data_IF_831920794852
#
_entry.id   IF_831920794852
#
_cell.length_a   1.000
_cell.length_b   1.000
_cell.length_c   1.000
_cell.angle_alpha   90.00
_cell.angle_beta   90.00
_cell.angle_gamma   90.00
#
_symmetry.space_group_name_H-M   'P 1'
#
loop_
_entity.id
_entity.type
_entity.pdbx_description
1 polymer ?
#
# COMPACT_ATOMS: atom_id res chain seq x y z
N UNK A 1 8.90 16.96 9.90
CA UNK A 1 7.70 15.91 10.12
C UNK A 1 6.77 15.75 8.55
N UNK A 2 7.05 14.61 7.56
CA UNK A 2 5.70 15.16 6.77
C UNK A 2 4.59 14.14 7.01
N UNK A 3 3.47 14.89 6.35
CA UNK A 3 2.23 14.46 6.80
C UNK A 3 1.79 14.15 5.10
N UNK A 4 2.06 13.06 4.53
CA UNK A 4 1.75 12.50 3.10
C UNK A 4 -0.18 12.47 2.61
N UNK A 5 -0.28 12.45 1.92
CA UNK A 5 -1.56 12.24 1.22
C UNK A 5 -1.64 11.02 1.07
N UNK A 6 -3.10 10.63 0.61
CA UNK A 6 -3.36 8.95 -0.06
C UNK A 6 -2.58 9.13 -0.91
N UNK A 7 -2.90 10.30 -2.25
CA UNK A 7 -2.59 10.04 -3.28
C UNK A 7 -0.92 10.08 -3.81
N UNK A 8 0.01 10.59 -2.68
CA UNK A 8 1.19 10.23 -2.55
C UNK A 8 1.59 8.72 -2.17
N UNK A 9 0.54 8.12 -1.59
CA UNK A 9 0.57 6.95 -1.33
C UNK A 9 0.12 5.88 -2.39
N UNK A 10 -0.66 6.60 -2.88
CA UNK A 10 -1.06 5.32 -4.28
C UNK A 10 -0.24 5.91 -5.38
N UNK A 11 -0.16 6.83 -5.29
CA UNK A 11 1.48 6.84 -6.51
C UNK A 11 2.97 6.22 -5.74
N UNK A 12 3.38 6.34 -4.70
CA UNK A 12 3.92 4.79 -4.05
C UNK A 12 4.06 4.22 -4.51
N UNK A 13 2.77 3.50 -4.50
CA UNK A 13 3.03 1.93 -4.38
C UNK A 13 2.61 1.82 -5.80
N UNK A 14 2.07 2.62 -6.74
CA UNK A 14 1.94 2.04 -8.64
C UNK A 14 3.67 2.67 -8.71
N UNK A 15 4.43 3.03 -8.48
CA UNK A 15 6.41 3.00 -8.51
C UNK A 15 6.65 1.88 -8.24
N UNK A 16 6.30 1.36 -6.93
CA UNK A 16 7.31 -0.42 -6.78
C UNK A 16 6.82 -1.25 -7.96
N UNK A 17 8.13 -1.65 -8.74
CA UNK A 17 7.85 -2.60 -9.79
C UNK A 17 7.13 -4.11 -9.34
N UNK A 18 6.77 -4.66 -10.52
CA UNK A 18 6.13 -5.97 -10.44
C UNK A 18 6.73 -6.94 -9.51
N UNK A 19 6.08 -7.83 -9.15
CA UNK A 19 6.91 -8.52 -7.57
C UNK A 19 7.54 -8.06 -6.60
N UNK A 20 7.88 -6.59 -6.65
CA UNK A 20 8.51 -6.05 -5.72
C UNK A 20 7.89 -6.01 -4.46
N UNK A 21 8.47 -5.90 -3.22
CA UNK A 21 7.89 -5.96 -2.08
C UNK A 21 8.60 -4.49 -0.79
N UNK A 22 7.78 -3.99 -0.53
CA UNK A 22 8.45 -2.66 0.15
C UNK A 22 7.72 -3.03 1.90
N UNK A 23 7.86 -2.60 2.65
CA UNK A 23 7.52 -2.70 3.96
C UNK A 23 6.78 -1.30 4.14
N UNK A 24 5.83 -1.40 5.06
CA UNK A 24 5.34 0.15 5.57
C UNK A 24 6.45 1.18 6.28
N UNK A 25 7.28 0.93 6.99
CA UNK A 25 8.33 1.53 7.68
C UNK A 25 9.41 1.94 6.39
N UNK A 26 9.50 1.11 5.04
CA UNK A 26 10.36 1.57 3.91
C UNK A 26 9.61 2.67 3.47
N UNK A 27 8.19 2.34 3.09
CA UNK A 27 7.72 3.46 2.48
C UNK A 27 7.38 5.10 3.15
N UNK A 28 7.33 5.02 4.18
CA UNK A 28 6.97 5.85 4.73
C UNK A 28 8.77 6.94 4.79
N UNK A 29 9.62 6.01 5.18
CA UNK A 29 11.26 6.86 4.64
C UNK A 29 11.29 6.95 3.63
N UNK A 30 11.05 6.36 2.57
CA UNK A 30 11.04 7.25 1.65
C UNK A 30 10.19 8.08 1.10
N UNK A 31 9.07 8.61 1.15
CA UNK A 31 8.37 9.56 1.12
C UNK A 31 8.63 10.54 1.90
N UNK A 32 8.98 10.27 3.48
CA UNK A 32 9.63 11.53 4.21
C UNK A 32 11.37 12.08 3.40
N UNK A 33 12.17 11.07 2.70
CA UNK A 33 12.95 11.92 1.72
C UNK A 33 12.73 12.30 0.68
N UNK A 34 11.80 11.99 0.19
CA UNK A 34 11.27 12.85 -1.27
C UNK A 34 10.65 14.00 -0.77
N UNK A 35 10.60 14.26 0.17
CA UNK A 35 9.86 15.67 0.57
C UNK A 35 10.82 16.45 1.37
N UNK A 36 12.27 16.03 1.75
CA UNK A 36 13.08 16.92 2.37
C UNK A 36 12.71 16.48 4.02
N UNK A 37 12.07 15.97 4.56
CA UNK A 37 11.80 15.19 5.84
C UNK A 37 12.58 14.36 6.25
N UNK A 38 12.25 14.26 7.82
CA UNK A 38 13.16 13.36 8.58
C UNK A 38 12.63 11.82 8.60
N UNK A 39 11.25 12.37 8.43
CA UNK A 39 10.65 11.05 8.84
C UNK A 39 8.94 11.36 8.57
N UNK A 40 7.92 10.28 8.11
CA UNK A 40 6.42 10.45 8.41
C UNK A 40 5.79 10.12 9.52
N UNK A 41 4.87 10.69 9.89
CA UNK A 41 4.00 10.30 10.79
C UNK A 41 3.06 9.06 10.67
N UNK A 42 3.49 8.04 11.19
CA UNK A 42 3.30 6.48 11.48
C UNK A 42 1.99 6.69 11.32
N UNK A 43 0.78 7.48 12.33
CA UNK A 43 -0.23 7.54 12.24
C UNK A 43 -0.66 8.14 11.01
N UNK A 44 -0.88 9.16 10.30
CA UNK A 44 -1.22 9.52 9.46
C UNK A 44 -0.74 9.06 8.12
N UNK A 45 0.09 8.01 7.85
CA UNK A 45 0.42 6.85 6.87
C UNK A 45 -0.48 6.20 6.80
N UNK A 46 -0.92 5.03 8.23
CA UNK A 46 -1.74 4.18 8.06
C UNK A 46 -2.97 4.34 7.84
N UNK A 47 -3.10 5.95 8.26
CA UNK A 47 -4.72 6.35 7.66
C UNK A 47 -4.82 6.51 6.33
N UNK A 48 -4.35 7.40 6.13
CA UNK A 48 -3.91 7.39 4.07
C UNK A 48 -3.83 6.28 3.38
N UNK A 49 -2.86 5.28 4.21
CA UNK A 49 -2.63 4.11 3.27
C UNK A 49 -4.50 3.39 3.28
N UNK A 50 -5.09 3.26 4.20
CA UNK A 50 -6.54 2.91 4.58
C UNK A 50 -7.38 3.10 3.15
N UNK A 51 -7.33 4.66 3.56
CA UNK A 51 -7.93 5.30 2.31
C UNK A 51 -7.68 5.19 0.73
N UNK A 52 -6.58 5.51 0.79
CA UNK A 52 -6.27 4.98 -1.06
C UNK A 52 -6.64 3.89 -1.01
N UNK A 53 -6.37 2.83 -0.41
CA UNK A 53 -7.14 1.22 -0.19
C UNK A 53 -8.36 1.33 -0.73
N UNK A 54 -9.20 1.63 0.21
CA UNK A 54 -10.76 2.20 -0.19
C UNK A 54 -10.89 2.61 -0.78
N UNK A 55 -10.37 3.57 -1.34
CA UNK A 55 -11.11 4.59 -2.18
C UNK A 55 -11.19 3.75 -3.77
N UNK A 56 -10.15 2.95 -4.23
CA UNK A 56 -9.86 2.38 -5.52
C UNK A 56 -10.88 0.57 -5.02
N UNK A 57 -11.28 0.01 -3.77
CA UNK A 57 -12.30 -0.84 -3.91
C UNK A 57 -13.21 -0.70 -3.82
N UNK A 58 -14.05 0.53 -3.68
CA UNK A 58 -14.87 0.88 -3.78
C UNK A 58 -15.87 0.68 -5.73
N UNK A 59 -14.64 0.87 -6.30
CA UNK A 59 -15.07 0.74 -7.67
C UNK A 59 -14.17 -0.15 -8.47
N UNK A 60 -13.57 -0.87 -7.85
CA UNK A 60 -12.50 -1.73 -8.32
C UNK A 60 -12.52 -3.71 -7.53
N UNK A 61 -12.68 -4.39 -7.97
CA UNK A 61 -11.79 -6.04 -7.02
C UNK A 61 -10.76 -5.42 -7.13
N UNK A 62 -10.38 -7.12 -6.35
CA UNK A 62 -8.52 -6.90 -6.13
C UNK A 62 -8.06 -7.21 -6.94
N UNK A 63 -8.33 -7.99 -7.86
CA UNK A 63 -7.74 -8.27 -9.37
C UNK A 63 -7.54 -7.02 -10.25
N UNK A 64 -8.81 -6.14 -10.26
CA UNK A 64 -9.03 -5.59 -11.27
C UNK A 64 -8.32 -4.12 -10.93
N UNK A 65 -8.02 -4.18 -9.38
CA UNK A 65 -7.86 -2.49 -8.78
C UNK A 65 -6.54 -2.13 -9.65
N UNK A 66 -6.56 -0.89 -10.00
CA UNK A 66 -5.16 -0.36 -10.47
C UNK A 66 -4.39 0.07 -9.67
N UNK A 67 -4.65 -0.33 -8.15
CA UNK A 67 -3.89 0.08 -6.99
C UNK A 67 -3.29 -1.08 -6.52
N UNK A 68 -1.39 -1.62 -6.95
CA UNK A 68 -1.04 -3.12 -6.44
C UNK A 68 -0.44 -2.72 -4.80
N UNK A 69 -1.79 -2.48 -4.00
CA UNK A 69 -1.54 -2.19 -2.45
C UNK A 69 -0.66 -3.77 -1.49
N UNK A 70 -1.33 -4.61 -2.16
CA UNK A 70 -0.63 -6.07 -1.77
C UNK A 70 1.14 -6.00 -1.97
N UNK A 71 1.76 -5.22 -3.00
CA UNK A 71 3.22 -4.78 -2.83
C UNK A 71 3.66 -4.04 -1.33
N UNK A 72 3.00 -3.60 -0.84
CA UNK A 72 2.88 -2.83 0.86
C UNK A 72 2.28 -3.72 2.04
N UNK A 73 1.43 -4.22 1.73
CA UNK A 73 0.35 -4.78 2.80
C UNK A 73 0.59 -6.00 2.29
N UNK A 74 1.18 -7.06 4.11
CA UNK A 74 1.51 -8.42 3.60
C UNK A 74 0.00 -8.98 4.11
N UNK A 75 0.23 -10.64 3.93
CA UNK A 75 -1.17 -11.14 4.47
C UNK A 75 -1.67 -11.24 6.03
N UNK A 76 -0.67 -11.08 6.30
CA UNK A 76 -0.25 -10.41 8.50
C UNK A 76 -0.54 -9.22 8.87
N UNK A 77 -0.85 -8.61 7.71
CA UNK A 77 -1.16 -6.65 7.91
C UNK A 77 -2.49 -6.70 8.75
N UNK A 78 -2.30 -6.07 9.55
CA UNK A 78 -3.61 -5.78 10.59
C UNK A 78 -4.72 -4.90 9.53
N UNK A 79 -4.22 -3.91 8.89
CA UNK A 79 -5.17 -3.46 8.04
C UNK A 79 -6.11 -4.42 7.14
N UNK A 80 -6.13 -5.90 6.57
CA UNK A 80 -6.62 -6.14 5.67
C UNK A 80 -8.39 -6.52 6.77
N UNK A 81 -7.86 -7.09 8.32
CA UNK A 81 -9.28 -7.24 9.04
C UNK A 81 -9.76 -5.72 8.95
N UNK A 82 -9.61 -4.87 9.08
CA UNK A 82 -10.38 -3.27 8.63
C UNK A 82 -11.09 -3.06 7.25
N UNK A 83 -10.44 -3.55 6.09
CA UNK A 83 -10.67 -3.48 4.54
C UNK A 83 -11.42 -4.76 4.63
N UNK A 84 -11.74 -5.88 6.06
CA UNK A 84 -12.59 -7.07 5.17
C UNK A 84 -11.82 -7.83 4.17
N UNK A 85 -10.48 -7.66 4.12
CA UNK A 85 -9.58 -8.64 2.75
C UNK A 85 -9.38 -9.82 3.51
N UNK A 86 -9.57 -10.91 3.15
CA UNK A 86 -8.80 -12.00 3.32
C UNK A 86 -7.02 -12.63 3.12
N UNK A 87 -6.61 -12.53 3.65
CA UNK A 87 -4.96 -12.72 4.02
C UNK A 87 -4.32 -13.99 2.66
N UNK A 88 -5.68 -14.49 1.97
CA UNK A 88 -5.41 -15.37 0.90
C UNK A 88 -5.25 -14.63 -0.25
N UNK A 89 -6.14 -13.26 -0.44
CA UNK A 89 -6.13 -12.91 -1.54
C UNK A 89 -5.05 -11.81 -1.65
N UNK A 90 -4.17 -11.28 -0.33
CA UNK A 90 -3.38 -10.91 -0.73
C UNK A 90 -1.74 -11.74 -1.81
N UNK A 91 -1.89 -12.68 -0.81
CA UNK A 91 -1.08 -14.02 -1.20
C UNK A 91 -1.30 -14.50 -2.42
N UNK A 92 -2.62 -14.69 -3.14
CA UNK A 92 -3.03 -14.94 -4.19
C UNK A 92 -2.53 -13.38 -5.67
N UNK A 93 -2.70 -12.63 -4.73
CA UNK A 93 -2.58 -11.09 -5.69
C UNK A 93 -0.44 -11.31 -6.07
N UNK A 94 0.00 -11.55 -4.91
CA UNK A 94 1.34 -11.82 -5.25
C UNK A 94 2.01 -13.05 -6.03
N UNK A 95 1.30 -14.16 -5.75
CA UNK A 95 1.45 -15.15 -6.43
C UNK A 95 1.44 -14.95 -8.19
N UNK A 96 0.62 -14.16 -8.30
CA UNK A 96 0.12 -14.16 -10.14
C UNK A 96 0.94 -13.20 -10.35
N UNK A 97 1.96 -12.31 -9.69
CA UNK A 97 2.69 -11.45 -10.20
C UNK A 97 4.09 -12.29 -10.53
N UNK A 98 4.27 -13.17 -10.12
CA UNK A 98 5.67 -14.00 -9.99
C UNK A 98 5.13 -14.96 -11.02
N UNK A 99 3.90 -15.84 -10.97
CA UNK A 99 3.68 -16.45 -12.15
C UNK A 99 3.37 -16.22 -13.92
N UNK A 100 4.01 -14.95 -13.90
CA UNK A 100 3.60 -14.36 -15.29
C UNK A 100 5.07 -13.54 -15.90
#
# INVERSE_FOLDING_TARGET
MLVSSPEDIATYICQIPKGGVVTPKKMRLDLARAKGADNSCPVSTGIFLRIAIEDVLRLFTIDDSPLPFWRVVDETHSLLKKLGISPQEITRMRQKEISR
#
